data_IF_526062158092
#
_entry.id   IF_526062158092
#
_cell.length_a   1.000
_cell.length_b   1.000
_cell.length_c   1.000
_cell.angle_alpha   90.00
_cell.angle_beta   90.00
_cell.angle_gamma   90.00
#
_symmetry.space_group_name_H-M   'P 1'
#
loop_
_entity.id
_entity.type
_entity.pdbx_description
1 polymer ?
#
# COMPACT_ATOMS: atom_id res chain seq x y z
N UNK A 1 13.10 6.54 -11.98
CA UNK A 1 12.92 7.06 -10.24
C UNK A 1 12.75 5.73 -10.22
N UNK A 2 13.41 5.17 -8.81
CA UNK A 2 13.29 3.66 -8.15
C UNK A 2 11.93 4.23 -7.09
N UNK A 3 11.44 3.09 -6.77
CA UNK A 3 9.99 3.11 -5.50
C UNK A 3 10.88 3.75 -3.86
N UNK A 4 12.02 2.86 -3.58
CA UNK A 4 12.36 4.12 -2.82
C UNK A 4 12.87 5.13 -2.90
N UNK A 5 13.26 6.00 -4.23
CA UNK A 5 13.32 7.39 -4.01
C UNK A 5 11.66 8.03 -4.40
N UNK A 6 10.80 7.36 -4.60
CA UNK A 6 9.65 8.11 -4.72
C UNK A 6 8.57 7.98 -3.16
N UNK A 7 9.08 6.87 -2.28
CA UNK A 7 8.70 6.78 -1.31
C UNK A 7 9.57 8.05 -0.14
N UNK A 8 10.50 8.22 -0.34
CA UNK A 8 11.33 8.85 0.27
C UNK A 8 10.76 10.87 -0.24
N UNK A 9 10.44 10.69 -1.61
CA UNK A 9 9.78 11.68 -1.99
C UNK A 9 8.47 12.38 -1.42
N UNK A 10 7.45 11.07 -0.52
CA UNK A 10 6.14 11.38 -0.49
C UNK A 10 6.07 11.04 1.00
N UNK A 11 7.75 11.29 1.73
CA UNK A 11 7.81 12.04 3.05
C UNK A 11 7.74 10.47 4.01
N UNK A 12 7.40 9.13 3.33
CA UNK A 12 7.15 7.53 3.90
C UNK A 12 8.95 7.18 3.90
N UNK A 13 9.48 7.08 4.10
CA UNK A 13 10.72 6.53 3.45
C UNK A 13 10.56 4.91 4.01
N UNK A 14 10.72 4.03 2.99
CA UNK A 14 10.96 2.34 3.36
C UNK A 14 11.93 2.02 4.43
N UNK A 15 11.17 1.43 5.47
CA UNK A 15 12.33 0.84 6.52
C UNK A 15 13.14 0.46 6.27
N UNK A 16 12.92 -0.28 5.35
CA UNK A 16 14.10 -1.35 4.48
C UNK A 16 13.59 -1.38 2.39
N UNK A 17 14.40 -1.38 2.08
CA UNK A 17 14.40 -1.25 0.54
C UNK A 17 14.35 -2.94 -0.07
N UNK A 18 14.47 -3.68 0.38
CA UNK A 18 14.28 -5.16 0.03
C UNK A 18 12.94 -5.84 0.24
N UNK A 19 12.17 -5.35 2.04
CA UNK A 19 11.27 -6.48 1.76
C UNK A 19 10.08 -4.89 2.67
N UNK A 20 10.63 -3.96 2.88
CA UNK A 20 9.42 -3.14 3.08
C UNK A 20 7.99 -2.92 2.18
N UNK A 21 6.83 -3.02 2.60
CA UNK A 21 5.43 -2.82 1.75
C UNK A 21 5.29 -1.64 1.78
N UNK A 22 5.34 -0.66 2.37
CA UNK A 22 4.81 0.78 2.72
C UNK A 22 5.47 1.68 4.11
N UNK A 23 5.46 2.73 4.16
CA UNK A 23 5.72 3.61 4.75
C UNK A 23 4.94 4.41 5.94
N UNK A 24 5.29 5.22 6.65
CA UNK A 24 4.64 6.20 7.29
C UNK A 24 4.80 7.38 7.42
N UNK A 25 4.32 9.00 7.33
CA UNK A 25 4.73 9.85 7.41
C UNK A 25 4.80 10.82 8.51
N UNK A 26 5.56 12.09 8.74
CA UNK A 26 5.53 12.27 9.53
C UNK A 26 4.09 12.97 10.38
N UNK A 27 3.33 13.07 9.67
CA UNK A 27 1.82 13.24 10.17
C UNK A 27 0.75 12.32 10.31
N UNK A 28 1.71 11.22 11.11
CA UNK A 28 0.91 9.89 10.63
C UNK A 28 0.03 8.82 9.66
N UNK A 29 -0.26 9.71 8.37
CA UNK A 29 -0.29 9.02 7.42
C UNK A 29 0.17 7.86 6.66
N UNK A 30 -0.10 6.81 6.46
CA UNK A 30 0.56 5.61 5.91
C UNK A 30 0.39 5.53 4.25
N UNK A 31 1.22 5.61 4.06
CA UNK A 31 1.91 5.04 2.05
C UNK A 31 2.38 3.73 1.86
N UNK A 32 1.16 3.19 1.18
CA UNK A 32 1.41 1.72 0.94
C UNK A 32 1.64 1.78 -0.35
N UNK A 33 2.20 0.36 -0.76
CA UNK A 33 2.60 -0.47 -1.84
C UNK A 33 1.76 -1.39 -2.06
N UNK A 34 0.84 -1.12 -3.54
CA UNK A 34 -0.52 -2.09 -3.62
C UNK A 34 -0.22 -2.31 -5.19
N UNK A 35 -0.90 -3.72 -5.61
CA UNK A 35 -0.52 -4.55 -6.21
C UNK A 35 -2.04 -4.54 -7.33
N UNK A 36 -1.70 -3.84 -8.48
CA UNK A 36 -2.62 -4.06 -9.60
C UNK A 36 -3.81 -4.65 -9.96
N UNK A 37 -3.03 -6.32 -9.84
CA UNK A 37 -4.04 -7.13 -10.14
C UNK A 37 -4.80 -7.88 -8.86
N UNK A 38 -4.78 -6.69 -7.78
CA UNK A 38 -5.22 -6.89 -6.54
C UNK A 38 -6.64 -6.39 -6.40
N UNK A 39 -7.30 -6.15 -7.48
CA UNK A 39 -8.36 -5.20 -7.36
C UNK A 39 -9.73 -6.25 -7.39
N UNK A 40 -10.69 -5.77 -6.86
CA UNK A 40 -12.46 -6.18 -6.95
C UNK A 40 -13.13 -4.97 -6.81
N UNK A 41 -14.15 -5.54 -7.45
CA UNK A 41 -15.78 -4.12 -7.30
C UNK A 41 -16.02 -4.85 -5.70
N UNK A 42 -16.64 -4.19 -5.00
CA UNK A 42 -17.27 -4.58 -3.41
C UNK A 42 -17.83 -3.48 -3.37
N UNK A 43 -19.49 -3.36 -3.14
CA UNK A 43 -20.60 -2.58 -3.58
C UNK A 43 -20.69 -1.86 -4.35
N UNK A 44 -20.02 -1.99 -5.62
CA UNK A 44 -19.78 -0.87 -6.15
C UNK A 44 -18.55 0.25 -6.79
N UNK A 45 -17.79 -0.29 -5.88
CA UNK A 45 -16.17 0.68 -5.84
C UNK A 45 -15.65 -0.66 -6.31
N UNK A 46 -14.52 -0.02 -7.13
CA UNK A 46 -13.29 -0.32 -6.95
C UNK A 46 -12.35 -0.23 -5.45
N UNK A 47 -11.86 -2.15 -5.25
CA UNK A 47 -11.44 -1.68 -4.02
C UNK A 47 -9.99 -2.73 -4.27
N UNK A 48 -8.82 -2.01 -2.99
CA UNK A 48 -7.73 -2.90 -3.42
C UNK A 48 -7.51 -3.11 -1.75
N UNK A 49 -6.76 -4.81 -2.25
CA UNK A 49 -6.86 -5.87 -1.09
C UNK A 49 -4.92 -5.47 -0.17
N UNK A 50 -5.39 -5.05 0.86
CA UNK A 50 -4.48 -4.69 1.93
C UNK A 50 -3.57 -5.87 2.35
N UNK A 51 -4.69 -6.86 2.70
CA UNK A 51 -4.11 -8.09 3.73
C UNK A 51 -4.11 -9.07 2.79
N UNK A 52 -3.28 -10.57 2.85
CA UNK A 52 -3.66 -11.67 2.67
C UNK A 52 -3.55 -12.86 3.55
N UNK A 53 -4.13 -12.59 4.27
CA UNK A 53 -3.95 -13.78 5.74
C UNK A 53 -3.93 -15.40 4.82
N UNK A 54 -4.45 -15.85 4.01
CA UNK A 54 -4.36 -17.02 3.78
C UNK A 54 -2.66 -17.19 3.21
N UNK A 55 -2.46 -16.43 2.28
CA UNK A 55 -1.53 -16.32 1.98
C UNK A 55 0.23 -16.85 2.84
N UNK A 56 -0.35 -15.79 4.23
CA UNK A 56 0.85 -16.03 5.46
C UNK A 56 0.16 -16.99 6.25
N UNK A 57 -0.52 -17.58 6.08
CA UNK A 57 -0.77 -18.46 7.37
C UNK A 57 0.59 -19.68 7.18
N UNK A 58 0.93 -19.55 8.67
CA UNK A 58 2.25 -20.02 8.92
C UNK A 58 3.74 -19.64 8.20
N UNK A 59 2.82 -18.38 8.06
CA UNK A 59 4.53 -17.08 7.88
C UNK A 59 4.45 -15.84 8.54
N UNK A 60 3.59 -15.99 9.26
CA UNK A 60 3.78 -14.92 10.12
C UNK A 60 4.53 -13.72 10.52
N UNK A 61 5.78 -14.52 10.86
CA UNK A 61 7.04 -14.14 10.66
C UNK A 61 7.74 -13.66 9.30
N UNK A 62 7.12 -13.40 8.24
CA UNK A 62 7.65 -12.47 7.15
C UNK A 62 7.54 -10.98 7.75
N UNK A 63 8.65 -10.48 7.52
CA UNK A 63 8.89 -8.69 7.89
C UNK A 63 8.14 -7.74 7.02
N UNK A 64 7.77 -8.40 6.08
CA UNK A 64 7.01 -7.24 5.14
C UNK A 64 5.59 -7.44 5.27
N UNK A 65 5.28 -8.95 5.84
CA UNK A 65 3.68 -8.69 6.16
C UNK A 65 3.49 -8.37 7.61
N UNK A 66 4.43 -8.79 8.46
CA UNK A 66 4.31 -7.98 9.90
C UNK A 66 4.27 -6.40 9.94
N UNK A 67 4.95 -5.70 9.13
CA UNK A 67 5.01 -4.32 8.61
C UNK A 67 3.63 -3.71 8.44
N UNK A 68 3.18 -4.73 7.41
CA UNK A 68 1.58 -4.24 6.58
C UNK A 68 0.52 -4.22 7.60
N UNK A 69 0.90 -5.07 8.82
CA UNK A 69 -0.13 -5.10 9.94
C UNK A 69 -0.25 -4.09 10.73
N UNK A 70 0.95 -3.46 10.84
CA UNK A 70 0.99 -2.78 11.92
C UNK A 70 0.40 -1.16 11.06
N UNK A 71 0.72 -0.77 9.70
CA UNK A 71 0.34 -0.24 8.92
C UNK A 71 -1.07 0.06 8.90
N UNK A 72 -1.75 -1.36 8.59
CA UNK A 72 -3.18 -1.58 8.80
C UNK A 72 -3.91 -0.81 10.00
N UNK A 73 -3.08 -1.60 11.10
CA UNK A 73 -3.88 -0.80 12.41
C UNK A 73 -3.69 0.26 12.85
N UNK A 74 -2.95 0.93 11.79
CA UNK A 74 -2.73 2.96 12.12
C UNK A 74 -3.80 3.46 11.15
N UNK A 75 -4.19 2.85 10.29
CA UNK A 75 -5.46 2.90 9.24
C UNK A 75 -6.80 2.57 9.97
N UNK A 76 -6.69 1.97 10.69
CA UNK A 76 -7.77 1.28 11.11
C UNK A 76 -7.91 2.29 12.83
N UNK A 77 -7.34 2.81 13.35
CA UNK A 77 -7.10 3.84 14.09
C UNK A 77 -7.13 5.37 13.72
N UNK A 78 -7.54 5.45 12.27
CA UNK A 78 -7.87 6.80 11.94
C UNK A 78 -6.81 7.50 10.79
N UNK A 79 -5.56 7.13 10.47
CA UNK A 79 -4.21 7.18 9.87
C UNK A 79 -5.17 7.64 8.24
N UNK A 80 -4.84 8.79 7.78
CA UNK A 80 -5.00 8.59 6.19
C UNK A 80 -4.08 7.72 5.29
N UNK A 81 -4.50 7.20 4.52
CA UNK A 81 -3.59 5.94 3.62
C UNK A 81 -3.56 6.04 2.19
N UNK A 82 -2.09 6.61 1.52
CA UNK A 82 -2.11 7.02 0.22
C UNK A 82 -1.74 5.54 -0.19
N UNK A 83 -1.65 4.90 -2.00
CA UNK A 83 -1.55 4.23 -2.24
C UNK A 83 -0.42 4.21 -3.64
N UNK A 84 0.73 3.52 -3.77
CA UNK A 84 1.54 3.78 -4.78
C UNK A 84 1.23 2.01 -5.57
N UNK A 85 0.61 2.29 -6.88
CA UNK A 85 -0.15 1.52 -7.49
C UNK A 85 1.02 0.32 -8.22
N UNK A 86 1.73 -0.46 -8.16
CA UNK A 86 2.30 -1.40 -8.47
C UNK A 86 1.83 -2.49 -9.33
N UNK A 87 2.77 -2.64 -10.78
CA UNK A 87 2.12 -3.64 -11.35
C UNK A 87 3.39 -4.74 -11.54
N UNK A 88 3.02 -6.09 -11.08
CA UNK A 88 4.06 -7.36 -10.90
C UNK A 88 4.34 -7.59 -11.81
N UNK A 89 5.52 -8.04 -11.64
CA UNK A 89 6.58 -9.00 -13.26
C UNK A 89 5.50 -10.17 -13.68
N UNK A 90 5.00 -11.19 -12.33
CA UNK A 90 4.38 -12.50 -12.44
C UNK A 90 3.57 -12.34 -11.46
N UNK A 91 2.12 -12.46 -11.46
CA UNK A 91 0.87 -12.11 -10.62
C UNK A 91 0.84 -13.26 -9.54
N UNK A 92 2.01 -14.41 -9.49
CA UNK A 92 1.42 -15.65 -8.55
C UNK A 92 3.01 -15.93 -7.98
N UNK A 93 3.53 -14.68 -8.40
CA UNK A 93 5.27 -14.90 -7.94
C UNK A 93 4.99 -14.84 -6.16
N UNK A 94 5.83 -15.65 -5.51
CA UNK A 94 6.25 -15.06 -3.82
C UNK A 94 7.28 -15.06 -3.94
N UNK A 95 8.44 -14.37 -3.39
CA UNK A 95 8.09 -12.82 -3.21
C UNK A 95 7.56 -12.35 -4.52
N UNK A 96 6.87 -11.02 -4.49
CA UNK A 96 6.43 -10.55 -6.10
C UNK A 96 7.48 -9.59 -6.29
N UNK A 97 7.60 -9.02 -7.66
CA UNK A 97 8.73 -8.19 -7.82
C UNK A 97 8.14 -7.24 -8.70
N UNK A 98 7.65 -6.06 -8.65
CA UNK A 98 7.34 -4.93 -9.64
C UNK A 98 8.32 -4.91 -11.02
N UNK A 99 7.36 -4.96 -12.16
CA UNK A 99 7.88 -4.50 -13.22
C UNK A 99 7.24 -3.32 -13.33
N UNK A 100 6.34 -2.41 -13.12
CA UNK A 100 6.66 -0.79 -13.23
C UNK A 100 5.45 -0.76 -11.95
N UNK A 101 5.73 0.56 -11.89
CA UNK A 101 4.70 1.41 -10.49
C UNK A 101 4.49 3.10 -10.95
N UNK A 102 3.22 3.37 -10.56
CA UNK A 102 3.01 4.66 -11.48
C UNK A 102 3.73 5.63 -10.58
N UNK A 103 4.33 6.65 -11.05
CA UNK A 103 5.53 7.41 -10.05
C UNK A 103 4.75 8.88 -10.16
N UNK A 104 3.74 9.21 -11.26
CA UNK A 104 3.00 10.58 -11.10
C UNK A 104 1.73 10.87 -10.14
N UNK A 105 1.60 9.85 -9.51
CA UNK A 105 -0.47 9.55 -8.98
C UNK A 105 0.45 8.56 -7.94
N UNK A 106 -0.63 8.96 -6.73
CA UNK A 106 -0.79 8.09 -5.72
C UNK A 106 -2.80 8.00 -5.87
N UNK A 107 -3.33 6.85 -5.06
CA UNK A 107 -4.68 6.68 -4.72
C UNK A 107 -4.80 7.06 -3.44
N UNK A 108 -5.86 7.72 -2.72
CA UNK A 108 -6.42 7.71 -1.66
C UNK A 108 -7.66 6.69 -1.30
N UNK A 109 -6.80 6.02 -0.31
CA UNK A 109 -7.74 4.81 0.36
C UNK A 109 -9.07 5.55 1.30
N UNK A 110 -10.33 5.09 0.80
CA UNK A 110 -11.36 5.49 1.92
C UNK A 110 -11.89 4.61 3.20
N UNK A 111 -12.68 4.26 3.31
CA UNK A 111 -13.31 3.35 4.70
C UNK A 111 -12.48 1.55 4.22
N UNK A 112 -11.97 1.29 5.38
CA UNK A 112 -11.42 -0.34 5.48
C UNK A 112 -13.07 -0.66 5.40
N UNK A 113 -12.74 -1.49 4.84
CA UNK A 113 -13.72 -3.07 4.64
C UNK A 113 -13.40 -4.74 4.77
N UNK A 114 -13.96 -5.16 5.38
CA UNK A 114 -13.70 -6.95 5.65
C UNK A 114 -14.62 -7.69 4.32
N UNK A 115 -13.42 -8.45 3.71
CA UNK A 115 -14.16 -8.86 2.23
C UNK A 115 -13.35 -10.50 2.37
N UNK A 116 -14.06 -11.30 2.82
CA UNK A 116 -13.23 -12.79 2.34
C UNK A 116 -12.08 -13.04 3.12
N UNK A 117 -12.50 -12.60 4.51
CA UNK A 117 -11.63 -12.84 5.24
C UNK A 117 -9.95 -11.74 5.08
N UNK A 118 -10.02 -10.80 4.46
CA UNK A 118 -9.31 -9.97 3.88
C UNK A 118 -9.76 -8.68 4.17
N UNK A 119 -8.80 -7.23 4.77
CA UNK A 119 -9.01 -6.09 4.36
C UNK A 119 -8.92 -5.26 3.17
N UNK A 120 -9.90 -4.58 2.88
CA UNK A 120 -9.55 -4.12 1.33
C UNK A 120 -10.32 -2.21 1.68
N UNK A 121 -9.49 -1.37 0.73
CA UNK A 121 -10.16 -0.35 1.00
C UNK A 121 -10.62 0.29 -0.64
N UNK A 122 -11.59 1.03 -0.77
CA UNK A 122 -12.25 1.59 -1.94
C UNK A 122 -11.23 2.77 -2.62
N UNK A 123 -10.63 3.16 -3.53
CA UNK A 123 -10.10 4.42 -4.40
C UNK A 123 -11.23 5.53 -4.40
N UNK A 124 -10.99 5.89 -3.29
CA UNK A 124 -11.87 7.40 -2.75
C UNK A 124 -11.52 8.48 -3.91
N UNK A 125 -9.96 8.53 -3.81
CA UNK A 125 -9.44 9.65 -5.09
C UNK A 125 -8.12 9.36 -5.77
N UNK A 126 -7.60 10.21 -6.43
CA UNK A 126 -6.34 10.42 -6.98
C UNK A 126 -5.96 11.53 -6.81
N UNK A 127 -4.35 11.67 -6.27
CA UNK A 127 -3.87 12.97 -6.58
C UNK A 127 -2.39 12.37 -6.87
N UNK A 128 -1.70 13.75 -7.68
CA UNK A 128 -0.78 13.88 -8.16
C UNK A 128 0.57 13.54 -6.96
N UNK A 129 1.00 13.21 -7.03
CA UNK A 129 2.72 12.95 -6.14
C UNK A 129 3.03 13.90 -5.75
N UNK A 130 2.90 15.36 -6.39
CA UNK A 130 3.72 16.69 -6.41
C UNK A 130 2.71 17.34 -5.02
N UNK A 131 1.12 16.78 -5.10
CA UNK A 131 0.03 17.26 -4.15
C UNK A 131 0.67 16.57 -2.51
N UNK A 132 1.22 15.31 -2.67
CA UNK A 132 1.69 14.52 -1.81
C UNK A 132 3.42 14.90 -1.04
N UNK A 133 3.74 15.33 -2.34
CA UNK A 133 5.22 15.55 -2.01
C UNK A 133 5.59 16.87 -1.11
N UNK A 134 6.45 16.90 -0.78
CA UNK A 134 6.88 17.70 0.50
C UNK A 134 6.06 17.76 1.53
N UNK A 135 6.13 16.43 2.23
CA UNK A 135 5.63 16.34 3.61
C UNK A 135 6.31 17.25 4.67
N UNK A 136 7.54 17.64 4.38
CA UNK A 136 8.44 17.74 5.23
C UNK A 136 8.71 19.62 4.96
N UNK A 137 7.90 19.71 3.93
CA UNK A 137 7.48 21.47 4.02
C UNK A 137 6.98 22.24 4.88
#
# INVERSE_FOLDING_TARGET
MSITALFENLGAPLANSRWSWGGMREDGSVVLRVWQNETKRIGGKTHIQLTHRAVFVGREDNLGYQERIRHVEQIQAGASCYMVMCEPKRPLTVPRKIKEFREHEVFVAGDMVEHEGDLWVPIADRKPVSQVWGAHK
#
